data_IF_520312195566
#
_entry.id   IF_520312195566
#
_cell.length_a   1.000
_cell.length_b   1.000
_cell.length_c   1.000
_cell.angle_alpha   90.00
_cell.angle_beta   90.00
_cell.angle_gamma   90.00
#
_symmetry.space_group_name_H-M   'P 1'
#
loop_
_entity.id
_entity.type
_entity.pdbx_description
1 polymer ?
#
# COMPACT_ATOMS: atom_id res chain seq x y z
N UNK A 1 9.78 -3.80 -4.77
CA UNK A 1 8.93 -2.65 -5.52
C UNK A 1 10.81 -2.09 -6.56
N UNK A 2 10.34 -2.03 -7.41
CA UNK A 2 11.03 -1.44 -8.86
C UNK A 2 10.43 0.10 -9.90
N UNK A 3 9.21 -0.06 -10.01
CA UNK A 3 8.19 0.95 -10.19
C UNK A 3 7.55 1.51 -9.43
N UNK A 4 7.50 3.25 -9.08
CA UNK A 4 6.82 3.85 -8.46
C UNK A 4 5.96 4.72 -9.98
N UNK A 5 4.97 5.28 -9.38
CA UNK A 5 3.83 6.25 -10.47
C UNK A 5 3.58 7.57 -10.00
N UNK A 6 3.43 8.43 -11.05
CA UNK A 6 2.61 9.41 -9.97
C UNK A 6 1.17 10.29 -10.66
N UNK A 7 0.39 9.19 -10.05
CA UNK A 7 -1.34 9.17 -10.72
C UNK A 7 -1.82 10.64 -10.27
N UNK A 8 -2.29 11.10 -11.49
CA UNK A 8 -3.27 12.27 -11.23
C UNK A 8 -2.43 13.79 -11.07
N UNK A 9 -1.34 13.96 -11.48
CA UNK A 9 -0.53 14.63 -11.60
C UNK A 9 -0.21 15.68 -12.84
N UNK A 10 -1.02 17.28 -13.05
CA UNK A 10 -0.65 17.83 -14.04
C UNK A 10 0.44 18.47 -14.26
N UNK A 11 1.28 18.03 -14.98
CA UNK A 11 2.84 18.08 -14.81
C UNK A 11 2.99 19.52 -15.45
N UNK A 12 2.33 19.94 -16.72
CA UNK A 12 2.05 21.10 -17.45
C UNK A 12 1.21 22.06 -16.92
N UNK A 13 1.10 23.56 -17.48
CA UNK A 13 -0.08 24.38 -17.08
C UNK A 13 -1.09 24.46 -17.95
N UNK A 14 -0.76 23.86 -19.04
CA UNK A 14 -1.63 24.37 -20.40
C UNK A 14 -1.37 23.29 -21.59
N UNK A 15 -1.86 23.02 -22.34
CA UNK A 15 -0.99 22.49 -23.82
C UNK A 15 -0.50 23.33 -24.60
N UNK A 16 -0.33 24.72 -24.23
CA UNK A 16 0.43 25.25 -24.87
C UNK A 16 1.84 25.21 -24.07
N UNK A 17 1.57 25.09 -23.11
CA UNK A 17 3.01 25.32 -22.14
C UNK A 17 3.82 23.54 -22.76
N UNK A 18 2.77 22.76 -22.29
CA UNK A 18 3.56 21.45 -23.00
C UNK A 18 4.10 21.26 -24.40
N UNK A 19 3.59 22.14 -25.36
CA UNK A 19 3.67 22.27 -26.63
C UNK A 19 5.15 23.00 -27.03
N UNK A 20 5.30 24.15 -26.12
CA UNK A 20 6.13 25.06 -25.64
C UNK A 20 7.26 24.76 -25.50
N UNK A 21 7.32 23.77 -24.38
CA UNK A 21 8.18 22.61 -23.44
C UNK A 21 9.23 21.51 -24.83
N UNK A 22 8.17 21.18 -25.48
CA UNK A 22 8.73 20.06 -26.24
C UNK A 22 9.17 20.87 -27.41
N UNK A 23 9.00 21.58 -27.76
CA UNK A 23 9.53 22.55 -29.08
C UNK A 23 11.10 23.07 -28.51
N UNK A 24 10.97 23.51 -27.42
CA UNK A 24 12.30 23.75 -27.00
C UNK A 24 13.17 23.04 -26.96
N UNK A 25 13.01 21.67 -25.66
CA UNK A 25 13.47 20.91 -25.88
C UNK A 25 14.34 20.38 -26.57
N UNK A 26 13.76 19.90 -27.91
CA UNK A 26 13.97 19.01 -28.91
C UNK A 26 15.09 19.59 -29.59
N UNK A 27 15.11 21.13 -29.36
CA UNK A 27 16.01 22.23 -30.26
C UNK A 27 17.55 22.03 -29.18
N UNK A 28 17.44 22.19 -27.93
CA UNK A 28 18.02 21.93 -26.77
C UNK A 28 18.13 21.14 -25.66
N UNK A 29 18.83 20.30 -26.19
CA UNK A 29 19.01 18.98 -24.99
C UNK A 29 20.37 17.97 -24.95
N UNK A 30 20.71 17.13 -23.92
CA UNK A 30 21.92 16.96 -23.64
C UNK A 30 22.51 17.59 -22.92
N UNK A 31 22.36 18.99 -22.24
CA UNK A 31 23.05 19.76 -21.64
C UNK A 31 23.45 19.67 -20.24
N UNK A 32 21.80 19.80 -19.31
CA UNK A 32 22.24 19.70 -18.01
C UNK A 32 22.99 18.40 -17.27
N UNK A 33 22.67 17.21 -17.90
CA UNK A 33 23.31 15.82 -17.33
C UNK A 33 24.52 15.70 -17.50
N UNK A 34 25.66 16.34 -18.43
CA UNK A 34 27.19 16.18 -18.42
C UNK A 34 27.49 17.69 -17.34
N UNK A 35 26.83 18.59 -17.11
CA UNK A 35 27.09 19.94 -16.22
C UNK A 35 26.52 19.14 -14.99
N UNK A 36 25.28 18.39 -14.45
CA UNK A 36 25.36 17.32 -13.77
C UNK A 36 26.32 17.04 -12.77
N UNK A 37 26.77 15.64 -14.00
CA UNK A 37 27.98 15.17 -13.79
C UNK A 37 29.39 15.92 -13.13
N UNK A 38 29.68 16.27 -13.96
CA UNK A 38 31.17 17.35 -13.92
C UNK A 38 31.13 17.55 -12.57
N UNK A 39 29.73 18.46 -12.27
CA UNK A 39 30.23 18.58 -10.59
C UNK A 39 29.69 18.09 -9.49
N UNK A 40 28.98 16.87 -10.01
CA UNK A 40 29.30 15.74 -8.67
C UNK A 40 30.44 14.88 -8.80
N UNK A 41 31.02 15.52 -9.77
CA UNK A 41 32.64 14.33 -9.59
C UNK A 41 33.62 15.07 -8.72
N UNK A 42 33.28 16.31 -8.77
CA UNK A 42 34.36 17.48 -8.25
C UNK A 42 33.98 17.17 -6.43
N UNK A 43 32.79 16.89 -6.11
CA UNK A 43 32.20 16.73 -4.49
C UNK A 43 32.98 15.39 -4.08
N UNK A 44 33.47 15.49 -2.67
CA UNK A 44 33.73 14.50 -1.66
C UNK A 44 32.64 13.34 -1.52
N UNK A 45 33.04 12.36 -2.06
CA UNK A 45 31.93 11.15 -1.53
C UNK A 45 31.70 11.25 -0.18
N UNK A 46 32.12 11.66 0.67
CA UNK A 46 31.88 11.34 1.80
C UNK A 46 30.68 12.75 2.05
N UNK A 47 30.71 13.65 1.47
CA UNK A 47 29.60 14.48 1.48
C UNK A 47 28.16 14.18 0.70
N UNK A 48 28.36 13.84 -0.54
CA UNK A 48 27.14 12.70 -0.97
C UNK A 48 26.24 12.02 -0.58
N UNK A 49 27.22 11.21 0.00
CA UNK A 49 26.87 9.76 1.52
C UNK A 49 26.12 10.59 2.64
N UNK A 50 26.99 11.60 3.46
CA UNK A 50 26.21 11.95 4.74
C UNK A 50 24.62 12.52 4.19
N UNK A 51 24.74 13.63 2.87
CA UNK A 51 23.44 14.31 2.23
C UNK A 51 22.57 12.98 2.06
N UNK A 52 22.86 11.78 1.27
CA UNK A 52 21.97 10.90 1.09
C UNK A 52 21.36 9.87 2.61
N UNK A 53 22.44 10.11 3.20
CA UNK A 53 21.84 9.02 5.13
C UNK A 53 20.78 10.10 5.58
N UNK A 54 21.34 11.41 5.92
CA UNK A 54 20.28 12.72 6.28
C UNK A 54 18.70 12.25 5.70
N UNK A 55 19.01 12.39 4.22
CA UNK A 55 17.31 11.99 3.39
C UNK A 55 16.69 10.59 4.04
N UNK A 56 17.45 9.68 4.11
CA UNK A 56 17.54 8.27 4.64
C UNK A 56 16.71 8.15 5.85
N UNK A 57 17.02 9.24 6.72
CA UNK A 57 16.72 9.09 8.38
C UNK A 57 15.83 9.80 8.30
N UNK A 58 15.74 11.31 7.35
CA UNK A 58 14.70 12.29 7.23
C UNK A 58 12.96 11.14 6.64
N UNK A 59 13.32 10.58 5.89
CA UNK A 59 11.93 9.16 5.32
C UNK A 59 11.74 9.07 6.07
N UNK A 60 12.42 7.89 7.03
CA UNK A 60 12.28 6.70 8.02
C UNK A 60 11.52 7.44 8.98
N UNK A 61 11.87 8.69 9.63
CA UNK A 61 11.10 9.12 10.21
C UNK A 61 9.14 9.69 9.99
N UNK A 62 9.14 10.06 8.42
CA UNK A 62 7.60 10.28 8.32
C UNK A 62 6.95 8.81 7.62
N UNK A 63 7.68 7.55 7.50
CA UNK A 63 6.79 6.45 7.48
C UNK A 63 6.38 5.94 8.86
N UNK A 64 5.06 5.78 8.84
CA UNK A 64 3.84 5.62 9.90
C UNK A 64 4.15 4.08 10.16
N UNK A 65 4.15 3.29 9.11
CA UNK A 65 4.32 1.84 9.05
C UNK A 65 5.38 1.39 8.37
N UNK A 66 6.32 1.07 8.89
CA UNK A 66 7.56 0.29 8.34
C UNK A 66 7.59 -1.11 7.63
N UNK A 67 7.39 -1.41 6.56
CA UNK A 67 7.55 -2.88 6.50
C UNK A 67 8.84 -3.35 5.52
N UNK A 68 8.87 -4.32 4.94
CA UNK A 68 9.70 -4.79 4.71
C UNK A 68 10.25 -3.78 3.28
N UNK A 69 9.99 -3.28 2.66
CA UNK A 69 9.81 -1.98 1.65
C UNK A 69 10.45 -1.32 1.85
N UNK A 70 10.12 -0.62 2.92
CA UNK A 70 10.53 0.44 4.03
C UNK A 70 12.10 0.80 3.43
N UNK A 71 12.64 0.15 3.81
CA UNK A 71 14.59 0.54 3.17
C UNK A 71 14.52 0.96 1.66
N UNK A 72 13.93 -0.17 0.59
CA UNK A 72 14.66 0.00 -0.61
C UNK A 72 13.78 1.23 -0.96
N UNK A 73 12.39 1.46 -0.80
CA UNK A 73 11.47 2.96 -0.53
C UNK A 73 12.70 4.27 -0.65
N UNK A 74 12.86 3.76 0.51
CA UNK A 74 13.32 4.86 1.67
C UNK A 74 14.90 5.19 0.60
N UNK A 75 15.56 4.55 0.30
CA UNK A 75 16.92 4.60 -0.62
C UNK A 75 17.08 5.53 -1.92
N UNK A 76 15.97 5.25 -2.56
CA UNK A 76 15.62 5.60 -3.82
C UNK A 76 14.89 6.73 -4.08
N UNK A 77 13.76 7.54 -2.82
CA UNK A 77 13.76 8.32 -2.75
C UNK A 77 14.55 9.62 -1.92
N UNK A 78 16.00 8.70 -1.15
CA UNK A 78 16.56 9.83 -0.72
C UNK A 78 17.85 10.68 -1.93
N UNK A 79 17.40 9.66 -3.17
CA UNK A 79 18.69 9.85 -4.10
C UNK A 79 17.95 10.97 -4.92
N UNK A 80 16.70 10.82 -4.66
CA UNK A 80 15.58 12.08 -5.89
C UNK A 80 16.02 13.02 -5.22
N UNK A 81 16.07 12.95 -3.92
CA UNK A 81 16.10 14.24 -2.83
C UNK A 81 17.61 15.21 -2.90
N UNK A 82 18.59 13.56 -2.83
CA UNK A 82 20.15 14.45 -3.00
C UNK A 82 19.89 15.01 -4.57
N UNK A 83 19.60 14.46 -5.69
CA UNK A 83 19.92 15.05 -7.06
C UNK A 83 18.80 16.49 -7.27
N UNK A 84 17.77 16.62 -6.21
CA UNK A 84 17.09 17.90 -6.26
C UNK A 84 17.96 18.92 -5.55
N UNK A 85 18.72 18.46 -4.37
CA UNK A 85 19.68 19.61 -3.28
C UNK A 85 20.63 19.60 -4.25
N UNK A 86 21.43 18.90 -5.27
CA UNK A 86 22.91 19.45 -5.79
C UNK A 86 22.11 19.62 -7.42
N UNK A 87 21.14 19.38 -7.84
CA UNK A 87 20.84 19.97 -9.32
C UNK A 87 20.69 21.56 -9.39
N UNK A 88 19.96 21.83 -8.04
CA UNK A 88 19.88 23.71 -7.96
C UNK A 88 20.84 24.13 -7.79
N UNK A 89 22.19 23.71 -6.87
CA UNK A 89 23.47 24.43 -7.08
C UNK A 89 24.22 24.26 -8.59
N UNK A 90 24.46 23.09 -9.35
CA UNK A 90 25.07 22.86 -10.27
C UNK A 90 24.47 23.26 -11.63
N UNK A 91 23.14 23.59 -11.66
CA UNK A 91 22.62 23.98 -12.65
C UNK A 91 22.36 25.71 -13.05
N UNK A 92 22.05 26.33 -11.21
CA UNK A 92 21.33 27.37 -11.19
C UNK A 92 19.94 27.57 -10.91
N UNK A 93 19.48 26.88 -11.08
CA UNK A 93 17.90 26.34 -11.37
C UNK A 93 16.89 26.86 -10.11
N UNK A 94 16.04 27.52 -9.90
CA UNK A 94 15.23 27.81 -9.37
C UNK A 94 14.25 26.40 -8.96
N UNK A 95 15.07 26.02 -8.04
CA UNK A 95 14.16 23.78 -7.55
C UNK A 95 13.88 24.55 -6.48
N UNK A 96 12.19 24.27 -6.10
CA UNK A 96 11.16 24.40 -4.74
C UNK A 96 11.79 22.78 -4.26
N UNK A 97 12.85 22.79 -3.17
CA UNK A 97 12.83 21.34 -3.06
C UNK A 97 11.79 21.16 -1.82
N UNK A 98 11.25 22.10 -1.09
CA UNK A 98 10.57 21.59 0.00
C UNK A 98 9.10 20.95 -0.36
N UNK A 99 8.69 21.89 -1.62
CA UNK A 99 6.97 20.93 -2.64
C UNK A 99 7.58 19.64 -2.99
N UNK A 100 9.09 19.50 -3.80
CA UNK A 100 9.45 18.36 -4.13
C UNK A 100 9.30 16.87 -3.03
N UNK A 101 10.23 17.43 -1.79
CA UNK A 101 9.99 16.66 -0.96
C UNK A 101 8.37 16.18 -0.37
N UNK A 102 7.63 17.08 0.03
CA UNK A 102 6.35 16.71 0.22
C UNK A 102 5.24 16.69 -0.99
N UNK A 103 5.72 16.09 -2.49
CA UNK A 103 5.32 15.61 -3.30
C UNK A 103 5.55 14.15 -3.43
N UNK A 104 7.14 13.87 -3.10
CA UNK A 104 7.46 12.78 -2.92
C UNK A 104 7.04 11.89 -1.85
N UNK A 105 6.89 12.42 -0.35
CA UNK A 105 6.06 12.19 0.91
C UNK A 105 4.89 11.03 1.08
N UNK A 106 3.69 12.18 0.08
CA UNK A 106 2.44 11.94 -0.19
C UNK A 106 2.45 10.65 -1.10
N UNK A 107 3.15 10.61 -2.38
CA UNK A 107 4.06 9.61 -2.92
C UNK A 107 3.76 8.04 -2.13
N UNK A 108 4.75 8.45 -1.28
CA UNK A 108 5.10 7.33 -0.42
C UNK A 108 4.03 6.90 0.69
N UNK A 109 3.25 7.62 1.17
CA UNK A 109 2.15 7.69 2.01
C UNK A 109 0.84 6.57 1.15
N UNK A 110 0.52 7.07 -0.08
CA UNK A 110 -0.81 6.72 -0.98
C UNK A 110 -0.51 5.20 -1.40
N UNK A 111 0.72 5.22 -1.76
CA UNK A 111 1.60 4.10 -2.34
C UNK A 111 1.55 2.82 -1.21
N UNK A 112 1.69 3.67 0.06
CA UNK A 112 1.75 2.51 1.40
C UNK A 112 0.52 1.31 1.28
N UNK A 113 -0.98 2.70 1.44
CA UNK A 113 -2.09 2.29 1.31
C UNK A 113 -2.54 1.42 0.47
N UNK A 114 -1.88 1.47 -1.25
CA UNK A 114 -2.07 0.87 -2.35
C UNK A 114 -1.40 -0.98 -2.08
N UNK A 115 -1.08 -0.64 -1.47
CA UNK A 115 0.58 -1.77 -1.40
C UNK A 115 -0.08 -2.71 0.19
N UNK A 116 -0.97 -1.87 1.11
CA UNK A 116 -2.00 -3.10 2.06
C UNK A 116 -2.37 -4.05 1.73
N UNK A 117 -1.52 -5.22 1.53
CA UNK A 117 -2.50 -6.21 0.47
C UNK A 117 -3.34 -6.96 1.94
N UNK A 118 -3.23 -7.04 3.02
CA UNK A 118 -4.11 -7.36 3.91
C UNK A 118 -5.43 -6.06 4.13
N UNK A 119 -5.31 -4.79 4.05
CA UNK A 119 -6.61 -4.10 3.66
C UNK A 119 -7.04 -4.33 2.27
N UNK A 120 -5.96 -4.45 1.65
CA UNK A 120 -7.33 -4.75 0.11
C UNK A 120 -7.90 -6.20 0.26
N UNK A 121 -6.86 -6.98 0.47
CA UNK A 121 -8.15 -8.61 0.74
C UNK A 121 -9.57 -8.17 1.79
N UNK A 122 -9.06 -7.45 2.97
CA UNK A 122 -10.51 -7.28 3.82
C UNK A 122 -11.36 -6.54 2.83
N UNK A 123 -11.34 -5.58 1.61
CA UNK A 123 -11.98 -5.19 1.32
C UNK A 123 -12.51 -5.62 0.28
N UNK A 124 -11.90 -6.37 -0.67
CA UNK A 124 -12.48 -7.74 -1.57
C UNK A 124 -13.39 -8.68 -0.85
N UNK A 125 -12.99 -9.08 0.26
CA UNK A 125 -13.45 -9.97 1.01
C UNK A 125 -14.79 -9.52 1.51
N UNK A 126 -15.26 -8.60 2.12
CA UNK A 126 -16.05 -7.66 2.37
C UNK A 126 -17.28 -7.65 1.46
N UNK A 127 -16.64 -7.30 0.42
CA UNK A 127 -17.13 -6.83 -0.85
C UNK A 127 -18.43 -8.27 -1.05
N UNK A 128 -17.20 -9.20 -1.66
CA UNK A 128 -17.48 -10.55 -1.60
C UNK A 128 -19.05 -11.60 -0.76
N UNK A 129 -18.75 -10.81 0.37
CA UNK A 129 -19.48 -11.13 1.70
C UNK A 129 -20.68 -10.41 1.52
N UNK A 130 -21.37 -8.91 1.34
CA UNK A 130 -22.30 -8.94 0.77
C UNK A 130 -22.65 -9.19 -0.13
N UNK A 131 -21.86 -9.24 -1.65
CA UNK A 131 -22.71 -9.72 -3.21
C UNK A 131 -23.35 -11.20 -2.85
N UNK A 132 -22.88 -12.01 -2.60
CA UNK A 132 -23.35 -13.53 -1.77
C UNK A 132 -24.17 -13.64 -0.74
N UNK A 133 -24.39 -12.32 0.07
CA UNK A 133 -25.36 -12.63 1.12
C UNK A 133 -26.90 -12.89 0.97
N UNK A 134 -27.30 -13.62 0.20
CA UNK A 134 -28.74 -14.65 0.15
C UNK A 134 -28.17 -15.92 0.00
N UNK A 135 -26.91 -16.22 -0.70
CA UNK A 135 -26.28 -17.59 -0.13
C UNK A 135 -25.57 -17.85 0.85
N UNK A 136 -25.45 -17.19 1.73
CA UNK A 136 -24.84 -16.63 3.24
C UNK A 136 -26.04 -17.21 4.16
N UNK A 137 -27.74 -17.53 4.17
CA UNK A 137 -28.67 -17.50 4.50
C UNK A 137 -28.56 -19.06 5.07
N UNK A 138 -29.30 -19.48 6.18
CA UNK A 138 -29.56 -20.48 6.60
C UNK A 138 -30.41 -21.60 5.90
N UNK A 139 -31.44 -20.98 4.70
CA UNK A 139 -31.76 -21.82 4.01
C UNK A 139 -31.50 -22.15 2.61
N UNK A 140 -30.29 -22.04 2.21
CA UNK A 140 -29.54 -22.57 1.48
C UNK A 140 -28.54 -23.99 1.39
N UNK A 141 -28.74 -24.94 0.38
CA UNK A 141 -27.96 -26.63 0.62
C UNK A 141 -26.70 -26.58 0.82
N UNK A 142 -26.32 -25.41 1.34
CA UNK A 142 -24.59 -25.39 1.36
C UNK A 142 -24.18 -24.29 2.19
N UNK A 143 -23.73 -25.10 3.39
CA UNK A 143 -23.33 -24.12 5.07
C UNK A 143 -22.04 -24.14 5.07
N UNK A 144 -21.16 -22.57 4.03
CA UNK A 144 -19.37 -22.52 4.07
C UNK A 144 -19.25 -21.53 4.55
N UNK A 145 -20.18 -20.92 4.86
CA UNK A 145 -20.21 -19.63 6.04
C UNK A 145 -21.21 -18.69 6.99
N UNK A 146 -20.83 -18.34 7.82
CA UNK A 146 -21.97 -17.76 8.73
C UNK A 146 -21.77 -16.53 8.64
N UNK A 147 -23.22 -15.33 8.75
CA UNK A 147 -22.52 -14.09 9.20
C UNK A 147 -23.33 -13.97 10.57
N UNK A 148 -22.56 -13.46 11.48
CA UNK A 148 -23.02 -12.99 12.79
C UNK A 148 -23.17 -11.45 12.93
N UNK A 149 -24.58 -10.52 13.27
CA UNK A 149 -25.01 -9.41 13.05
C UNK A 149 -25.01 -9.42 14.57
N UNK A 150 -24.81 -8.06 15.00
CA UNK A 150 -24.87 -7.29 16.06
C UNK A 150 -25.39 -6.20 15.83
N UNK A 151 -26.41 -5.63 16.25
CA UNK A 151 -27.75 -4.52 15.59
C UNK A 151 -28.09 -3.87 14.34
N UNK A 152 -28.02 -5.03 14.11
CA UNK A 152 -28.34 -5.36 12.28
C UNK A 152 -27.27 -5.48 11.08
N UNK A 153 -26.19 -5.15 11.74
CA UNK A 153 -25.02 -4.86 11.09
C UNK A 153 -24.21 -6.44 10.90
N UNK A 154 -23.70 -6.69 10.21
CA UNK A 154 -22.69 -7.62 9.54
C UNK A 154 -21.42 -7.36 10.91
N UNK A 155 -21.01 -8.45 11.63
CA UNK A 155 -20.06 -8.23 12.78
C UNK A 155 -18.59 -9.15 12.68
N UNK A 156 -19.22 -10.27 12.06
CA UNK A 156 -18.39 -11.85 12.84
C UNK A 156 -19.01 -12.39 11.50
N UNK A 157 -17.88 -12.68 10.36
CA UNK A 157 -18.13 -13.81 9.53
C UNK A 157 -17.36 -15.27 9.61
N UNK A 158 -17.95 -16.26 9.96
CA UNK A 158 -17.35 -17.35 10.48
C UNK A 158 -16.93 -17.95 8.58
N UNK A 159 -15.98 -18.58 8.57
CA UNK A 159 -15.92 -19.36 6.77
C UNK A 159 -14.94 -20.34 6.92
N UNK A 160 -15.37 -21.24 5.98
CA UNK A 160 -14.12 -22.79 6.27
C UNK A 160 -12.70 -22.40 5.36
N UNK A 161 -11.70 -22.50 5.83
CA UNK A 161 -10.60 -22.53 4.90
C UNK A 161 -10.87 -22.41 3.42
N UNK A 162 -11.40 -23.50 2.90
CA UNK A 162 -11.34 -24.22 2.00
C UNK A 162 -11.85 -23.15 0.91
N UNK A 163 -13.37 -22.33 1.42
CA UNK A 163 -14.10 -20.91 0.65
C UNK A 163 -13.21 -20.03 0.99
N UNK A 164 -12.63 -19.31 2.08
CA UNK A 164 -11.77 -18.43 1.77
C UNK A 164 -10.95 -18.56 1.10
N UNK A 165 -10.06 -19.72 0.86
CA UNK A 165 -8.76 -19.87 0.08
C UNK A 165 -9.37 -19.52 -1.49
N UNK A 166 -10.33 -20.34 -1.48
CA UNK A 166 -11.62 -19.84 -2.93
C UNK A 166 -11.69 -18.44 -3.49
N UNK A 167 -12.36 -17.55 -2.35
CA UNK A 167 -12.44 -16.58 -1.93
C UNK A 167 -11.15 -15.30 -2.36
N UNK A 168 -10.33 -15.77 -2.19
CA UNK A 168 -9.00 -14.79 -2.05
C UNK A 168 -8.34 -15.25 -3.42
N UNK A 169 -8.28 -16.31 -3.62
CA UNK A 169 -7.79 -16.50 -5.12
C UNK A 169 -8.18 -15.88 -6.15
N UNK A 170 -10.05 -15.92 -6.48
CA UNK A 170 -10.74 -14.63 -7.02
C UNK A 170 -10.69 -13.46 -7.13
N UNK A 171 -10.03 -12.72 -6.19
CA UNK A 171 -9.49 -11.67 -5.69
C UNK A 171 -8.12 -11.34 -6.21
N UNK A 172 -7.78 -12.49 -6.73
CA UNK A 172 -5.89 -12.64 -7.42
C UNK A 172 -4.67 -12.36 -6.08
N UNK A 173 -5.24 -12.94 -4.46
CA UNK A 173 -4.48 -12.66 -3.38
C UNK A 173 -4.02 -14.66 -3.65
N UNK A 174 -4.13 -15.39 -4.01
CA UNK A 174 -4.10 -16.82 -3.68
C UNK A 174 -2.54 -17.05 -3.20
N UNK A 175 -1.60 -16.50 -4.21
CA UNK A 175 0.08 -16.87 -3.65
C UNK A 175 0.18 -15.61 -2.05
N UNK A 176 -0.57 -15.29 -1.32
CA UNK A 176 -0.57 -14.49 -0.38
C UNK A 176 -1.03 -14.38 0.87
N UNK A 177 -2.15 -16.24 0.44
CA UNK A 177 -3.28 -16.43 1.57
C UNK A 177 -2.71 -16.30 2.97
N UNK A 178 -1.41 -17.25 3.35
CA UNK A 178 -1.24 -16.90 4.59
C UNK A 178 -0.05 -15.35 5.31
N UNK A 179 -0.01 -14.92 4.20
CA UNK A 179 0.64 -13.30 4.77
C UNK A 179 -0.81 -12.71 4.81
N UNK A 180 -1.54 -13.00 4.43
CA UNK A 180 -3.07 -12.20 4.46
C UNK A 180 -3.45 -12.54 5.75
N UNK A 181 -3.55 -13.54 6.51
CA UNK A 181 -4.24 -14.34 7.48
C UNK A 181 -3.35 -14.03 8.60
N UNK A 182 -1.81 -13.75 8.86
CA UNK A 182 -1.34 -13.03 9.95
C UNK A 182 -1.66 -11.51 9.87
N UNK A 183 -1.31 -11.21 8.76
CA UNK A 183 -1.39 -9.19 8.78
C UNK A 183 -3.37 -9.17 9.60
N UNK A 184 -4.01 -9.87 9.61
CA UNK A 184 -5.34 -9.82 9.55
C UNK A 184 -5.15 -10.54 11.33
N UNK A 185 -4.58 -11.43 11.56
CA UNK A 185 -4.28 -11.66 13.17
C UNK A 185 -3.87 -10.64 14.30
N UNK A 186 -2.62 -10.61 13.58
CA UNK A 186 -2.15 -9.05 14.05
C UNK A 186 -2.49 -7.96 14.10
N UNK A 187 -3.58 -7.32 13.39
CA UNK A 187 -4.20 -6.46 13.39
C UNK A 187 -5.66 -6.30 14.02
N UNK A 188 -5.85 -7.70 14.75
CA UNK A 188 -6.83 -8.05 15.65
C UNK A 188 -8.73 -8.25 14.42
N UNK A 189 -8.32 -8.24 13.04
CA UNK A 189 -9.05 -8.22 11.91
C UNK A 189 -9.72 -9.74 11.74
N UNK A 190 -8.84 -10.81 12.57
CA UNK A 190 -8.84 -12.54 12.26
C UNK A 190 -8.88 -13.15 13.88
N UNK A 191 -10.12 -13.44 14.37
CA UNK A 191 -10.18 -13.87 15.81
C UNK A 191 -10.04 -15.39 15.54
N UNK A 192 -9.12 -16.07 15.87
CA UNK A 192 -8.23 -17.47 15.91
C UNK A 192 -7.46 -17.99 17.46
N UNK A 193 -7.34 -19.24 17.33
CA UNK A 193 -6.63 -19.80 18.10
C UNK A 193 -5.35 -19.46 18.88
N UNK A 194 -4.08 -19.55 19.54
CA UNK A 194 -2.87 -19.48 19.81
C UNK A 194 -2.40 -20.23 18.92
N UNK A 195 -1.25 -19.90 17.97
CA UNK A 195 -0.37 -20.37 16.92
C UNK A 195 -1.64 -21.16 15.59
N UNK A 196 -3.23 -20.41 15.57
CA UNK A 196 -3.17 -21.55 14.02
C UNK A 196 -4.13 -20.10 13.65
N UNK A 197 -4.31 -19.88 12.64
CA UNK A 197 -5.38 -18.82 12.23
C UNK A 197 -6.70 -19.55 12.08
N UNK A 198 -7.04 -20.22 12.43
CA UNK A 198 -8.70 -20.46 12.60
C UNK A 198 -9.17 -20.97 14.13
N UNK A 199 -10.49 -21.22 14.12
CA UNK A 199 -10.82 -21.38 15.48
C UNK A 199 -11.76 -22.56 15.31
N UNK A 200 -12.37 -22.93 16.60
CA UNK A 200 -13.46 -23.88 16.82
C UNK A 200 -14.29 -23.21 16.92
N UNK A 201 -15.84 -23.44 15.84
CA UNK A 201 -16.49 -23.29 16.38
C UNK A 201 -17.79 -23.89 15.23
N UNK A 202 -19.30 -23.63 15.35
CA UNK A 202 -20.33 -24.25 15.63
C UNK A 202 -20.81 -23.68 14.27
N UNK A 203 -20.99 -23.72 12.87
CA UNK A 203 -21.89 -22.98 12.21
C UNK A 203 -23.20 -22.85 11.89
N UNK A 204 -24.07 -24.23 12.33
CA UNK A 204 -25.23 -24.90 12.74
C UNK A 204 -26.00 -25.31 14.12
N UNK A 205 -26.48 -24.79 14.62
CA UNK A 205 -27.09 -25.57 15.69
C UNK A 205 -27.60 -27.27 15.55
N UNK A 206 -26.45 -27.54 16.48
CA UNK A 206 -26.72 -29.32 16.78
C UNK A 206 -25.47 -30.11 15.59
N UNK A 207 -24.47 -29.53 14.66
CA UNK A 207 -23.79 -29.95 14.14
C UNK A 207 -22.18 -29.92 15.26
N UNK A 208 -21.31 -30.57 14.35
CA UNK A 208 -20.05 -30.60 14.76
C UNK A 208 -19.36 -29.26 15.02
N UNK A 209 -18.36 -28.99 16.05
CA UNK A 209 -17.35 -27.88 15.84
C UNK A 209 -16.13 -28.53 14.49
N UNK A 210 -16.55 -26.94 13.93
CA UNK A 210 -15.44 -27.15 12.42
C UNK A 210 -14.59 -26.44 12.85
N UNK A 211 -13.20 -26.11 12.25
CA UNK A 211 -12.32 -24.97 11.90
C UNK A 211 -12.59 -24.05 11.30
N UNK A 212 -12.98 -22.78 11.29
CA UNK A 212 -13.33 -21.96 10.50
C UNK A 212 -11.93 -20.84 11.04
N UNK A 213 -12.28 -19.90 9.72
CA UNK A 213 -11.62 -18.49 9.80
C UNK A 213 -12.83 -17.60 10.47
N UNK A 214 -12.81 -17.05 11.35
CA UNK A 214 -13.60 -16.02 12.00
C UNK A 214 -12.90 -14.58 11.84
N UNK A 215 -13.78 -13.66 10.65
CA UNK A 215 -13.12 -12.60 10.05
C UNK A 215 -14.10 -11.48 10.82
N UNK A 216 -13.27 -10.70 11.80
CA UNK A 216 -13.76 -9.10 12.14
C UNK A 216 -14.41 -8.33 11.57
N UNK A 217 -15.58 -7.99 11.07
CA UNK A 217 -15.91 -6.79 10.10
C UNK A 217 -16.52 -5.79 11.07
N UNK A 218 -14.99 -4.83 11.34
CA UNK A 218 -15.21 -3.40 12.04
C UNK A 218 -16.06 -2.40 11.17
N UNK A 219 -17.14 -2.20 12.42
CA UNK A 219 -17.64 -0.85 11.89
C UNK A 219 -16.94 0.07 12.05
N UNK A 220 -16.78 0.55 10.91
CA UNK A 220 -16.23 1.96 10.78
C UNK A 220 -17.18 3.34 11.03
N UNK A 221 -18.29 3.10 11.26
CA UNK A 221 -19.51 4.12 11.78
C UNK A 221 -19.80 4.08 13.86
N UNK A 222 -18.66 3.55 14.35
CA UNK A 222 -18.75 3.42 15.80
C UNK A 222 -18.06 4.65 16.27
N UNK A 223 -17.54 5.52 14.98
CA UNK A 223 -16.75 6.47 16.34
C UNK A 223 -17.16 7.80 15.74
N UNK A 224 -18.30 8.15 15.70
CA UNK A 224 -19.42 9.57 16.01
C UNK A 224 -19.40 9.70 17.60
#
# INVERSE_FOLDING_TARGET
MRLFEFGNIAWTTSAQNADSLKRRLLQNYGHAGPEFVQFLLKLPFKRLYRKWEYYCQFIRQKIQNADRFTNRITDKFAILLVTAYYAKKALGLAIDRKKIRELLLQQIQENSEERDIGKRALEYFKQTVLLHSDNFTTRGREFWVLIKRKNGHPHEVLILPIQFKKILEAGGFGDSHQVILKNWATRGWLDCDKDEFTKKRTLESGSLHTRVHVVLLQNESARE
#
